data_IF_838854599176
#
_entry.id   IF_838854599176
#
_cell.length_a   1.000
_cell.length_b   1.000
_cell.length_c   1.000
_cell.angle_alpha   90.00
_cell.angle_beta   90.00
_cell.angle_gamma   90.00
#
_symmetry.space_group_name_H-M   'P 1'
#
loop_
_entity.id
_entity.type
_entity.pdbx_description
1 polymer ?
#
# COMPACT_ATOMS: atom_id res chain seq x y z
N UNK A 1 14.82 15.22 7.96
CA UNK A 1 13.45 14.49 7.48
C UNK A 1 12.75 16.09 6.51
N UNK A 2 11.97 15.58 5.15
CA UNK A 2 11.11 16.35 4.24
C UNK A 2 9.42 15.93 4.65
N UNK A 3 9.09 17.15 4.81
CA UNK A 3 7.23 17.08 4.63
C UNK A 3 6.97 17.49 3.60
N UNK A 4 5.84 16.85 2.93
CA UNK A 4 4.89 17.07 2.40
C UNK A 4 3.57 16.69 2.47
N UNK A 5 2.03 17.60 1.40
CA UNK A 5 0.56 17.12 1.91
C UNK A 5 0.38 15.56 1.47
N UNK A 6 0.84 14.95 0.05
CA UNK A 6 0.44 13.83 -0.81
C UNK A 6 1.37 12.85 -0.54
N UNK A 7 0.99 11.78 -0.71
CA UNK A 7 1.65 10.86 -0.96
C UNK A 7 2.76 10.46 -2.03
N UNK A 8 1.85 10.78 -3.36
CA UNK A 8 2.41 11.13 -4.63
C UNK A 8 3.49 12.35 -4.84
N UNK A 9 3.15 13.27 -3.65
CA UNK A 9 4.65 14.12 -3.93
C UNK A 9 5.26 13.85 -2.97
N UNK A 10 5.11 13.00 -1.84
CA UNK A 10 6.39 12.12 -1.02
C UNK A 10 7.09 11.52 -1.89
N UNK A 11 6.67 10.63 -2.52
CA UNK A 11 7.29 9.69 -3.36
C UNK A 11 8.03 10.11 -4.48
N UNK A 12 7.97 11.39 -5.02
CA UNK A 12 8.79 12.41 -6.14
C UNK A 12 9.58 12.78 -5.63
N UNK A 13 9.57 13.26 -4.04
CA UNK A 13 10.61 14.45 -3.29
C UNK A 13 11.27 13.19 -3.24
N UNK A 14 11.60 12.21 -2.63
CA UNK A 14 12.01 10.83 -2.49
C UNK A 14 12.65 10.30 -3.69
N UNK A 15 12.26 10.08 -4.52
CA UNK A 15 13.02 9.56 -6.02
C UNK A 15 14.26 10.68 -6.25
N UNK A 16 13.58 12.02 -6.07
CA UNK A 16 14.50 13.04 -6.38
C UNK A 16 15.75 13.32 -5.36
N UNK A 17 15.59 13.19 -4.17
CA UNK A 17 16.54 12.97 -2.79
C UNK A 17 17.65 12.25 -3.83
N UNK A 18 17.00 10.75 -3.69
CA UNK A 18 17.73 9.48 -3.91
C UNK A 18 18.55 9.83 -5.22
N UNK A 19 17.84 10.19 -6.44
CA UNK A 19 18.89 10.64 -7.62
C UNK A 19 19.75 11.83 -7.46
N UNK A 20 19.41 12.68 -6.25
CA UNK A 20 20.66 13.48 -6.33
C UNK A 20 21.91 13.07 -5.50
N UNK A 21 21.70 11.24 -4.88
CA UNK A 21 22.37 10.99 -4.08
C UNK A 21 23.13 9.73 -4.34
N UNK A 22 22.95 9.81 -5.98
CA UNK A 22 23.82 8.37 -6.89
C UNK A 22 23.88 8.78 -8.03
N UNK A 23 24.84 8.52 -8.57
CA UNK A 23 24.93 8.90 -10.24
C UNK A 23 23.97 7.64 -11.06
N UNK A 24 23.86 6.61 -10.81
CA UNK A 24 22.68 5.87 -11.48
C UNK A 24 21.46 6.60 -11.16
N UNK A 25 21.15 6.98 -12.01
CA UNK A 25 19.41 7.67 -11.71
C UNK A 25 17.95 6.64 -12.08
N UNK A 26 18.41 4.93 -13.07
CA UNK A 26 17.07 4.54 -13.11
C UNK A 26 16.67 3.99 -11.96
N UNK A 27 15.26 3.65 -11.56
CA UNK A 27 14.48 3.55 -10.44
C UNK A 27 14.07 1.47 -10.96
N UNK A 28 14.39 0.96 -10.17
CA UNK A 28 13.19 -0.21 -10.53
C UNK A 28 12.59 -0.17 -9.01
N UNK A 29 11.27 -0.06 -9.02
CA UNK A 29 9.92 -0.46 -8.36
C UNK A 29 8.99 -1.42 -8.02
N UNK A 30 8.63 -1.76 -7.26
CA UNK A 30 7.27 -2.55 -6.74
C UNK A 30 6.29 -2.34 -6.26
N UNK A 31 4.70 -1.70 -6.27
CA UNK A 31 4.25 -1.41 -5.91
C UNK A 31 3.57 -0.34 -6.55
N UNK A 32 2.31 0.48 -5.64
CA UNK A 32 1.66 1.71 -6.28
C UNK A 32 2.34 3.04 -5.36
N UNK A 33 2.69 3.76 -6.32
CA UNK A 33 3.65 5.17 -5.77
C UNK A 33 3.01 6.46 -6.01
N UNK A 34 1.76 6.45 -6.36
CA UNK A 34 1.18 7.72 -7.09
C UNK A 34 1.03 7.95 -8.58
N UNK A 35 1.10 9.33 -8.91
CA UNK A 35 0.86 9.46 -10.30
C UNK A 35 2.16 10.39 -11.15
N UNK A 36 2.86 10.99 -10.62
CA UNK A 36 4.07 11.32 -11.07
C UNK A 36 4.67 10.61 -12.36
N UNK A 37 5.05 11.94 -13.08
CA UNK A 37 6.07 11.08 -14.33
C UNK A 37 7.11 10.09 -13.93
N UNK A 38 7.83 10.15 -13.17
CA UNK A 38 8.95 8.96 -12.74
C UNK A 38 8.29 7.66 -12.78
N UNK A 39 7.09 7.68 -12.22
CA UNK A 39 6.46 6.03 -11.94
C UNK A 39 5.71 6.08 -12.87
N UNK A 40 4.51 7.16 -13.90
CA UNK A 40 4.27 6.53 -15.28
C UNK A 40 5.16 6.05 -15.90
N UNK A 41 5.99 6.87 -16.25
CA UNK A 41 7.27 6.44 -17.75
C UNK A 41 7.38 5.17 -17.57
N UNK A 42 7.10 4.30 -16.98
CA UNK A 42 7.20 2.81 -16.80
C UNK A 42 6.81 2.54 -18.18
N UNK A 43 5.26 2.62 -18.36
CA UNK A 43 3.99 2.51 -19.20
C UNK A 43 4.84 3.39 -20.76
N UNK A 44 5.60 4.06 -21.20
CA UNK A 44 6.16 4.45 -22.34
C UNK A 44 6.92 3.28 -23.13
N UNK A 45 7.63 2.60 -22.34
CA UNK A 45 7.82 0.97 -22.79
C UNK A 45 7.83 0.52 -23.31
N UNK A 46 5.96 -0.11 -22.27
CA UNK A 46 5.06 -0.58 -22.80
C UNK A 46 3.72 -0.92 -21.88
N UNK A 47 2.63 -0.52 -22.44
CA UNK A 47 1.50 0.29 -22.25
C UNK A 47 1.24 -0.97 -20.91
N UNK A 48 1.47 -1.94 -20.82
CA UNK A 48 0.99 -2.99 -19.50
C UNK A 48 1.95 -3.05 -18.72
N UNK A 49 3.59 -2.26 -18.44
CA UNK A 49 3.90 -2.45 -17.56
C UNK A 49 3.98 -2.11 -16.16
N UNK A 50 2.91 -1.13 -15.94
CA UNK A 50 2.10 -1.42 -14.43
C UNK A 50 0.79 -1.45 -13.98
N UNK A 51 -0.13 -2.38 -15.47
CA UNK A 51 -1.11 -3.25 -14.69
C UNK A 51 -1.44 -4.50 -13.86
N UNK A 52 -0.01 -4.68 -13.46
CA UNK A 52 0.02 -5.30 -12.19
C UNK A 52 0.04 -4.46 -10.97
N UNK A 53 0.76 -3.45 -10.74
CA UNK A 53 1.22 -2.34 -9.98
C UNK A 53 -0.40 -1.05 -9.97
N UNK A 54 -1.01 -0.81 -11.09
CA UNK A 54 -2.00 0.20 -11.17
C UNK A 54 -3.04 -0.27 -11.97
N UNK A 55 -4.10 0.27 -12.40
CA UNK A 55 -5.36 0.06 -12.88
C UNK A 55 -4.65 -0.61 -14.07
N UNK A 56 -5.29 -1.24 -14.54
CA UNK A 56 -4.86 -1.72 -16.06
C UNK A 56 -5.31 -0.76 -17.46
N UNK A 57 -4.98 -0.51 -18.42
CA UNK A 57 -5.72 0.15 -19.57
C UNK A 57 -5.25 2.09 -18.89
N UNK A 58 -5.25 2.39 -18.16
CA UNK A 58 -4.78 3.78 -17.55
C UNK A 58 -3.40 4.22 -18.86
N UNK A 59 -3.76 5.87 -19.77
CA UNK A 59 -3.23 5.98 -20.26
C UNK A 59 -1.91 6.67 -20.09
N UNK A 60 -0.74 6.98 -20.41
CA UNK A 60 0.42 8.07 -19.68
C UNK A 60 0.16 8.68 -20.72
N UNK A 61 -0.38 9.61 -21.45
CA UNK A 61 -0.34 11.03 -22.12
C UNK A 61 0.19 12.11 -20.99
N UNK A 62 0.57 13.01 -21.76
CA UNK A 62 1.43 14.03 -21.29
C UNK A 62 2.52 13.58 -20.34
N UNK A 63 3.08 12.06 -20.38
CA UNK A 63 4.51 11.85 -19.78
C UNK A 63 5.83 12.12 -20.29
N UNK A 64 6.68 13.21 -21.10
CA UNK A 64 7.58 13.07 -21.27
C UNK A 64 8.46 12.28 -22.04
N UNK A 65 8.97 11.73 -23.31
CA UNK A 65 9.56 11.14 -23.80
C UNK A 65 10.82 10.74 -23.38
N UNK A 66 11.40 11.83 -22.60
CA UNK A 66 12.99 11.49 -22.56
C UNK A 66 13.06 10.68 -20.98
N UNK A 67 11.47 10.66 -20.63
CA UNK A 67 11.83 9.77 -19.51
C UNK A 67 11.77 8.13 -19.74
N UNK A 68 11.54 8.36 -20.78
CA UNK A 68 11.44 6.36 -21.69
C UNK A 68 12.92 6.03 -20.91
N UNK A 69 12.60 4.55 -20.53
CA UNK A 69 13.80 3.80 -19.63
C UNK A 69 14.64 4.20 -18.89
N UNK A 70 13.77 5.11 -17.82
CA UNK A 70 14.04 5.75 -16.62
C UNK A 70 13.74 4.54 -15.35
N UNK A 71 12.52 4.02 -15.02
CA UNK A 71 11.51 3.23 -14.56
C UNK A 71 11.09 2.34 -14.55
N UNK A 72 11.39 0.67 -14.25
CA UNK A 72 11.01 -0.45 -14.19
C UNK A 72 10.27 -1.03 -13.20
N UNK A 73 9.45 -1.74 -13.39
CA UNK A 73 8.36 -2.45 -12.41
C UNK A 73 9.62 -3.67 -11.75
N UNK A 74 9.41 -4.45 -10.97
CA UNK A 74 9.57 -5.83 -10.90
C UNK A 74 7.94 -6.51 -9.92
N UNK A 75 8.38 -7.65 -9.86
CA UNK A 75 7.24 -8.82 -9.56
C UNK A 75 8.15 -9.01 -7.89
N UNK A 76 7.11 -8.49 -7.01
CA UNK A 76 7.11 -9.13 -5.40
C UNK A 76 7.37 -10.32 -5.31
N UNK A 77 8.45 -10.75 -4.58
CA UNK A 77 8.78 -11.89 -4.14
C UNK A 77 9.75 -12.50 -5.29
N UNK A 78 10.06 -11.81 -6.24
CA UNK A 78 10.53 -12.35 -7.62
C UNK A 78 12.23 -11.81 -7.85
N UNK A 79 13.32 -12.30 -6.31
CA UNK A 79 14.16 -11.80 -6.60
C UNK A 79 15.35 -11.86 -7.35
N UNK A 80 14.83 -13.43 -8.38
CA UNK A 80 15.33 -13.52 -9.87
C UNK A 80 15.65 -12.52 -10.46
N UNK A 81 14.53 -12.05 -11.07
CA UNK A 81 13.93 -10.83 -11.73
C UNK A 81 14.37 -9.60 -11.33
N UNK A 82 14.52 -9.02 -10.17
CA UNK A 82 15.15 -8.18 -9.60
C UNK A 82 16.37 -8.10 -9.98
N UNK A 83 17.61 -9.08 -9.51
CA UNK A 83 18.24 -9.49 -9.51
C UNK A 83 18.89 -9.20 -11.40
N UNK A 84 18.63 -9.49 -12.34
CA UNK A 84 18.57 -9.53 -13.60
C UNK A 84 18.27 -8.50 -14.29
N UNK A 85 17.30 -7.34 -13.69
CA UNK A 85 17.09 -6.53 -13.71
C UNK A 85 17.94 -5.56 -13.43
N UNK A 86 18.48 -5.20 -12.28
CA UNK A 86 19.78 -4.03 -11.42
C UNK A 86 21.54 -4.58 -12.50
N UNK A 87 21.31 -5.85 -12.76
CA UNK A 87 22.33 -6.17 -13.99
C UNK A 87 22.17 -5.50 -15.44
N UNK A 88 21.08 -5.19 -15.74
CA UNK A 88 20.83 -4.89 -17.02
C UNK A 88 20.85 -3.40 -17.41
N UNK A 89 20.26 -2.92 -16.55
CA UNK A 89 19.65 -1.77 -16.08
C UNK A 89 19.95 -0.46 -15.34
N UNK A 90 21.32 -0.57 -15.25
CA UNK A 90 22.14 0.43 -14.26
C UNK A 90 21.03 1.20 -13.19
N UNK A 91 20.54 0.43 -12.63
CA UNK A 91 19.52 0.19 -11.16
C UNK A 91 20.24 0.90 -10.28
N UNK A 92 20.25 2.53 -9.72
CA UNK A 92 20.76 3.14 -8.99
C UNK A 92 19.39 3.15 -7.74
N UNK A 93 18.21 2.86 -7.48
CA UNK A 93 16.88 2.91 -6.73
C UNK A 93 16.60 1.96 -7.11
N UNK A 94 16.29 1.27 -5.64
CA UNK A 94 15.16 0.73 -5.48
C UNK A 94 13.81 0.90 -4.56
N UNK A 95 12.60 1.08 -4.94
CA UNK A 95 11.42 1.81 -4.34
C UNK A 95 10.36 0.44 -4.25
N UNK A 96 10.12 0.31 -2.70
CA UNK A 96 8.77 -0.71 -2.89
C UNK A 96 8.07 -0.23 -1.89
N UNK A 97 7.03 -0.57 -1.66
CA UNK A 97 5.92 -0.94 -0.56
C UNK A 97 6.71 -2.77 0.03
N UNK A 98 6.61 -2.13 1.68
CA UNK A 98 7.49 -3.27 2.14
C UNK A 98 6.09 -5.07 2.19
N UNK A 99 5.29 -4.82 2.18
CA UNK A 99 3.85 -5.38 2.28
C UNK A 99 3.30 -5.04 2.55
N UNK A 100 1.74 -5.55 1.65
CA UNK A 100 0.84 -5.27 1.60
C UNK A 100 -0.67 -6.58 1.78
N UNK A 101 -1.06 -6.68 0.51
CA UNK A 101 -1.57 -8.27 0.43
C UNK A 101 -0.92 -9.56 0.95
N UNK A 102 0.38 -9.57 0.28
CA UNK A 102 1.00 -10.93 0.21
C UNK A 102 2.45 -10.64 1.23
N UNK A 103 2.42 -11.50 2.29
CA UNK A 103 4.42 -11.74 2.60
C UNK A 103 5.10 -11.65 2.07
N UNK A 104 6.22 -10.86 2.35
CA UNK A 104 7.38 -11.48 1.63
C UNK A 104 8.02 -12.65 2.36
N UNK A 105 8.24 -13.50 0.83
CA UNK A 105 8.90 -14.97 0.94
C UNK A 105 9.94 -15.06 0.93
N UNK A 106 10.92 -16.15 1.46
CA UNK A 106 12.36 -16.55 0.86
C UNK A 106 13.14 -15.29 1.82
N UNK A 107 12.83 -14.72 2.73
CA UNK A 107 13.75 -13.96 2.81
C UNK A 107 13.89 -12.38 1.85
N UNK A 108 13.01 -12.05 1.28
CA UNK A 108 12.96 -11.42 -0.17
C UNK A 108 13.12 -9.99 0.26
N UNK A 109 12.61 -9.18 1.40
CA UNK A 109 13.58 -7.87 2.14
C UNK A 109 14.93 -7.66 2.41
N UNK A 110 15.67 -9.07 3.22
CA UNK A 110 16.73 -9.21 3.61
C UNK A 110 17.57 -9.40 2.15
N UNK A 111 17.32 -10.11 1.54
CA UNK A 111 18.43 -10.15 -0.09
C UNK A 111 17.87 -9.13 -0.86
N UNK A 112 16.82 -8.00 -0.95
CA UNK A 112 16.87 -6.82 -1.32
C UNK A 112 18.06 -6.24 -0.84
N UNK A 113 17.63 -5.99 0.59
CA UNK A 113 18.82 -5.39 1.16
C UNK A 113 20.39 -5.42 1.03
N UNK A 114 20.69 -6.04 0.99
CA UNK A 114 21.53 -7.26 0.83
C UNK A 114 22.62 -6.92 -0.85
N UNK A 115 21.64 -6.83 -1.58
CA UNK A 115 21.93 -6.56 -2.89
C UNK A 115 22.49 -4.59 -2.79
N UNK A 116 21.21 -4.23 -1.90
CA UNK A 116 21.75 -2.74 -2.18
C UNK A 116 22.90 -2.49 -1.97
N UNK A 117 23.63 -3.01 -0.53
CA UNK A 117 24.81 -2.80 -0.05
C UNK A 117 25.53 -2.97 -0.85
N UNK A 118 25.32 -4.31 -1.43
CA UNK A 118 26.72 -4.27 -2.44
C UNK A 118 26.79 -3.80 -3.68
N UNK A 119 25.70 -3.51 -3.78
CA UNK A 119 25.31 -2.26 -5.47
C UNK A 119 25.82 -0.82 -5.45
N UNK A 120 25.76 -1.08 -3.76
CA UNK A 120 25.37 0.84 -3.80
C UNK A 120 24.15 1.12 -4.30
N UNK A 121 23.20 0.84 -4.40
CA UNK A 121 21.41 0.75 -4.70
C UNK A 121 20.80 1.74 -3.57
N UNK A 122 20.51 2.89 -3.34
CA UNK A 122 19.57 3.35 -2.81
C UNK A 122 18.19 2.80 -2.39
N UNK A 123 17.63 2.20 -1.13
CA UNK A 123 16.29 1.22 -0.94
C UNK A 123 15.65 2.21 -0.39
N UNK A 124 14.67 2.17 -1.03
CA UNK A 124 13.37 3.39 -0.62
C UNK A 124 12.13 2.84 0.06
N UNK A 125 11.73 2.45 1.38
CA UNK A 125 10.46 1.75 1.46
C UNK A 125 9.25 2.73 1.97
N UNK A 126 8.38 2.30 1.24
CA UNK A 126 6.98 3.12 0.65
C UNK A 126 6.17 3.01 2.32
N UNK A 127 5.98 3.63 3.07
CA UNK A 127 5.31 3.25 4.13
C UNK A 127 3.90 4.00 4.74
N UNK A 128 3.40 4.68 3.28
CA UNK A 128 2.09 5.48 3.38
C UNK A 128 0.94 4.61 3.63
N UNK A 129 1.21 3.42 3.19
CA UNK A 129 -0.26 2.49 3.32
C UNK A 129 -0.01 1.90 4.72
N UNK A 130 1.18 1.39 5.17
CA UNK A 130 1.45 0.65 6.15
C UNK A 130 1.91 1.12 7.54
N UNK A 131 2.58 2.20 7.77
CA UNK A 131 2.98 2.69 8.57
C UNK A 131 2.03 3.41 9.52
N UNK A 132 2.67 3.02 10.83
CA UNK A 132 1.71 3.40 12.04
C UNK A 132 0.37 2.24 11.96
N UNK A 133 0.36 1.51 11.44
CA UNK A 133 -0.56 0.30 11.67
C UNK A 133 -0.18 -0.66 12.66
N UNK A 134 0.64 -1.34 12.21
CA UNK A 134 1.15 -2.64 13.10
C UNK A 134 1.94 -2.19 14.56
N UNK A 135 2.83 -1.26 14.30
CA UNK A 135 3.87 -0.50 15.44
C UNK A 135 3.93 1.16 15.31
N UNK A 136 4.51 1.52 15.57
CA UNK A 136 4.95 2.55 16.15
C UNK A 136 6.03 3.48 15.40
N UNK A 137 5.75 2.61 13.97
CA UNK A 137 6.77 2.86 12.63
C UNK A 137 6.21 2.38 11.57
N UNK A 138 7.10 2.39 10.40
CA UNK A 138 7.12 1.51 9.18
C UNK A 138 6.83 -0.25 9.79
N UNK A 139 6.01 -1.09 8.47
CA UNK A 139 5.98 -2.54 8.72
C UNK A 139 7.41 -3.01 8.45
N UNK A 140 8.20 -2.06 8.44
CA UNK A 140 9.60 -2.81 7.94
C UNK A 140 10.43 -3.22 9.15
N UNK A 141 9.87 -2.40 10.51
CA UNK A 141 10.61 -2.97 11.48
C UNK A 141 10.51 -4.08 11.99
N UNK A 142 9.03 -4.88 11.64
CA UNK A 142 8.64 -6.37 11.63
C UNK A 142 9.80 -6.85 11.21
N UNK A 143 10.17 -6.73 10.16
CA UNK A 143 11.19 -7.81 9.23
C UNK A 143 12.74 -7.39 9.85
N UNK A 144 12.62 -6.56 10.35
CA UNK A 144 14.22 -6.23 10.81
C UNK A 144 15.19 -5.83 9.65
N UNK A 145 14.71 -4.92 8.61
CA UNK A 145 15.11 -4.26 7.39
C UNK A 145 15.09 -2.81 7.65
N UNK A 146 15.93 -2.28 7.45
CA UNK A 146 16.16 -0.81 7.40
C UNK A 146 15.96 -0.41 6.14
N UNK A 147 15.60 0.37 5.53
CA UNK A 147 15.35 1.22 4.37
C UNK A 147 16.61 2.17 4.08
N UNK A 148 17.16 2.70 3.25
CA UNK A 148 18.27 4.35 3.40
C UNK A 148 17.06 5.38 3.39
N UNK A 149 15.83 5.30 2.93
CA UNK A 149 14.58 6.38 2.76
C UNK A 149 13.41 5.60 3.35
N UNK A 150 12.83 6.16 3.78
CA UNK A 150 11.40 5.74 4.42
C UNK A 150 10.35 6.85 4.30
N UNK A 151 8.89 6.39 3.75
CA UNK A 151 8.37 7.62 3.16
C UNK A 151 6.61 7.05 3.86
N UNK A 152 5.91 7.87 4.57
CA UNK A 152 4.88 8.11 6.21
C UNK A 152 4.17 8.68 5.51
N UNK A 153 2.88 8.35 5.55
CA UNK A 153 1.61 9.05 5.34
C UNK A 153 0.28 8.62 6.11
N UNK A 154 -0.77 9.14 5.06
CA UNK A 154 -2.11 8.97 5.74
C UNK A 154 -2.56 8.47 7.45
N UNK A 155 -2.20 7.07 8.10
CA UNK A 155 -2.31 7.55 9.33
C UNK A 155 -1.05 8.01 10.20
N UNK A 156 -0.28 8.47 9.53
CA UNK A 156 0.57 9.69 10.09
C UNK A 156 -0.20 10.92 10.38
N UNK A 157 -0.86 11.34 9.52
CA UNK A 157 -1.70 12.55 9.92
C UNK A 157 -3.04 12.33 10.35
N UNK A 158 -3.86 10.99 10.98
CA UNK A 158 -4.91 10.28 10.49
C UNK A 158 -6.45 11.19 10.66
N UNK A 159 -6.20 11.26 9.08
CA UNK A 159 -7.25 12.11 8.26
C UNK A 159 -6.89 13.44 8.07
N UNK A 160 -5.62 14.60 8.56
CA UNK A 160 -4.83 15.27 7.89
C UNK A 160 -3.76 14.89 6.99
N UNK A 161 -3.59 15.90 5.67
CA UNK A 161 -2.53 15.84 4.75
C UNK A 161 -1.17 16.29 5.25
N UNK A 162 -0.25 14.92 5.38
CA UNK A 162 0.91 15.17 5.89
C UNK A 162 1.31 14.05 5.33
N UNK A 163 2.48 14.30 4.90
CA UNK A 163 3.32 13.10 4.58
C UNK A 163 5.02 13.89 5.17
N UNK A 164 5.93 11.95 5.21
CA UNK A 164 6.97 12.41 5.61
C UNK A 164 8.03 11.35 4.78
N UNK A 165 9.11 11.96 4.53
CA UNK A 165 10.42 11.48 4.19
C UNK A 165 11.31 11.60 5.15
N UNK A 166 12.08 10.62 5.67
CA UNK A 166 12.83 10.27 6.22
C UNK A 166 14.15 9.37 6.19
N UNK A 167 14.82 9.26 6.56
CA UNK A 167 15.89 8.25 6.02
C UNK A 167 17.32 9.23 6.83
N UNK A 168 18.58 8.52 5.90
CA UNK A 168 19.99 8.64 6.32
C UNK A 168 20.77 9.68 6.16
N UNK A 169 21.08 10.20 7.13
CA UNK A 169 21.82 11.77 6.95
C UNK A 169 22.04 11.87 5.42
N UNK A 170 23.28 11.02 5.50
CA UNK A 170 24.34 11.63 3.81
C UNK A 170 23.45 11.33 3.06
N UNK A 171 22.06 10.39 2.86
CA UNK A 171 21.04 10.94 1.77
C UNK A 171 20.41 12.28 2.21
N UNK A 172 19.68 12.27 3.09
CA UNK A 172 18.81 13.89 2.98
C UNK A 172 19.61 14.78 2.86
N UNK A 173 20.71 15.07 3.22
CA UNK A 173 21.23 16.02 3.18
C UNK A 173 21.58 16.60 1.65
N UNK A 174 21.30 15.55 1.12
CA UNK A 174 21.16 15.94 -1.02
C UNK A 174 20.13 17.27 -0.96
N UNK A 175 18.89 17.04 -0.31
CA UNK A 175 18.02 17.79 -0.88
C UNK A 175 18.09 19.60 -0.45
N UNK A 176 19.13 19.66 0.87
CA UNK A 176 19.63 20.67 0.53
C UNK A 176 19.85 21.53 -0.17
N UNK A 177 20.81 20.93 -1.67
CA UNK A 177 21.33 21.29 -2.62
C UNK A 177 20.40 20.96 -3.78
N UNK A 178 18.96 20.65 -3.40
CA UNK A 178 18.31 20.20 -4.54
C UNK A 178 16.83 20.88 -4.39
N UNK A 179 16.53 21.97 -5.27
CA UNK A 179 15.34 22.70 -5.43
C UNK A 179 13.90 21.87 -5.04
N UNK A 180 13.32 21.54 -3.99
CA UNK A 180 12.44 21.04 -3.79
C UNK A 180 11.83 22.03 -2.12
N UNK A 181 10.64 22.82 -2.98
CA UNK A 181 9.74 23.41 -2.39
C UNK A 181 8.69 23.68 -2.25
N UNK A 182 7.30 23.88 -1.19
CA UNK A 182 6.00 23.89 -1.63
C UNK A 182 5.54 25.08 -0.28
N UNK A 183 4.42 26.11 -0.88
CA UNK A 183 4.12 27.17 0.63
C UNK A 183 3.63 26.24 1.21
N UNK A 184 2.84 25.39 1.24
CA UNK A 184 1.47 24.58 1.85
C UNK A 184 2.38 23.60 2.86
N UNK A 185 3.76 22.99 2.75
CA UNK A 185 4.61 22.26 3.38
C UNK A 185 5.00 22.44 4.70
N UNK A 186 4.75 23.32 4.93
CA UNK A 186 5.24 24.58 6.71
C UNK A 186 4.13 25.09 7.47
N UNK A 187 2.56 24.26 6.93
CA UNK A 187 1.60 24.21 7.45
C UNK A 187 0.94 23.39 8.37
N UNK A 188 0.61 24.41 9.88
CA UNK A 188 0.83 23.80 11.18
C UNK A 188 -0.23 22.77 11.56
N UNK A 189 -1.27 22.69 10.53
CA UNK A 189 -2.15 21.55 10.96
C UNK A 189 -1.94 20.03 10.80
N UNK A 190 -0.89 19.68 9.60
CA UNK A 190 -0.59 18.74 9.77
C UNK A 190 0.24 18.08 10.79
N UNK A 191 0.77 19.09 11.02
CA UNK A 191 2.23 18.73 12.37
C UNK A 191 1.22 18.45 13.42
N UNK A 192 0.53 19.35 13.50
CA UNK A 192 -0.23 19.23 15.01
C UNK A 192 -0.98 17.73 14.93
N UNK A 193 -1.70 17.61 13.86
CA UNK A 193 -2.58 16.34 13.59
C UNK A 193 -1.71 15.07 14.20
N UNK A 194 -0.34 14.87 13.41
CA UNK A 194 0.78 14.03 13.66
C UNK A 194 1.20 13.92 15.15
N UNK A 195 1.57 14.63 15.54
CA UNK A 195 1.59 15.33 17.23
C UNK A 195 0.80 13.99 17.75
N UNK A 196 -0.51 14.86 17.76
CA UNK A 196 -1.41 14.45 18.46
C UNK A 196 -2.20 12.58 18.16
N UNK A 197 -2.01 12.13 17.62
CA UNK A 197 -1.70 11.20 16.76
C UNK A 197 -0.99 10.16 17.32
N UNK A 198 0.15 10.54 17.36
CA UNK A 198 1.29 9.89 18.15
C UNK A 198 0.76 9.87 19.25
N UNK A 199 0.76 10.53 20.24
CA UNK A 199 0.15 10.78 21.83
C UNK A 199 -1.01 9.56 22.11
N UNK A 200 -2.13 9.77 21.05
CA UNK A 200 -3.25 8.78 21.33
C UNK A 200 -2.62 7.42 20.99
N UNK A 201 -2.17 7.30 19.74
CA UNK A 201 -1.39 5.79 19.59
C UNK A 201 -1.42 5.07 20.84
N UNK A 202 -0.25 6.17 21.46
CA UNK A 202 0.64 5.49 23.13
C UNK A 202 -0.25 5.30 23.71
N UNK A 203 -1.30 6.47 24.37
CA UNK A 203 -2.42 6.90 25.28
C UNK A 203 -3.20 4.85 25.09
N UNK A 204 -3.85 5.13 23.91
CA UNK A 204 -4.85 3.95 23.55
C UNK A 204 -4.48 3.18 23.53
N UNK A 205 -3.48 2.45 23.42
CA UNK A 205 -2.70 1.46 22.87
C UNK A 205 -2.96 0.71 21.47
N UNK A 206 -3.10 1.75 20.48
CA UNK A 206 -4.04 1.81 19.53
C UNK A 206 -3.34 0.15 18.61
N UNK A 207 -2.02 0.09 18.60
CA UNK A 207 -1.50 -0.93 17.79
C UNK A 207 -1.98 -2.36 17.95
N UNK A 208 -2.10 -2.39 19.76
CA UNK A 208 -2.61 -3.72 20.48
C UNK A 208 -4.06 -4.11 19.58
N UNK A 209 -4.63 -3.32 20.07
CA UNK A 209 -6.41 -3.37 19.73
C UNK A 209 -6.72 -3.71 18.06
N UNK A 210 -6.13 -2.57 17.49
CA UNK A 210 -6.36 -2.69 15.80
C UNK A 210 -5.94 -4.08 15.44
N UNK A 211 -4.47 -4.69 15.60
CA UNK A 211 -4.28 -5.88 15.28
C UNK A 211 -4.90 -6.90 16.48
N UNK A 212 -5.37 -6.88 16.93
CA UNK A 212 -6.65 -7.89 17.93
C UNK A 212 -8.29 -7.87 17.08
N UNK A 213 -8.39 -6.49 16.98
CA UNK A 213 -9.52 -6.43 15.78
C UNK A 213 -9.24 -7.19 14.56
N UNK A 214 -8.57 -6.72 14.05
CA UNK A 214 -8.15 -7.48 12.68
C UNK A 214 -7.45 -9.06 12.52
N UNK A 215 -7.45 -9.84 13.52
CA UNK A 215 -7.17 -11.21 13.71
C UNK A 215 -8.61 -11.64 13.66
N UNK A 216 -9.75 -10.76 14.64
CA UNK A 216 -11.02 -11.50 14.37
C UNK A 216 -11.78 -11.08 13.43
N UNK A 217 -12.01 -10.21 12.67
CA UNK A 217 -12.51 -9.75 11.42
C UNK A 217 -11.96 -10.99 10.44
N UNK A 218 -10.71 -11.56 10.36
CA UNK A 218 -9.89 -12.38 9.68
C UNK A 218 -10.96 -14.08 10.09
N UNK A 219 -10.84 -14.20 11.13
CA UNK A 219 -11.60 -14.96 11.87
C UNK A 219 -13.18 -15.36 11.32
N UNK A 220 -13.68 -14.25 11.66
CA UNK A 220 -15.31 -14.23 10.90
C UNK A 220 -14.94 -14.54 9.53
N UNK A 221 -14.40 -13.95 8.75
CA UNK A 221 -14.27 -14.36 7.16
C UNK A 221 -13.96 -15.69 6.98
N UNK A 222 -13.26 -16.49 7.90
CA UNK A 222 -12.87 -17.84 8.05
C UNK A 222 -14.17 -18.69 8.09
N UNK A 223 -14.78 -18.27 9.16
CA UNK A 223 -15.74 -19.59 9.80
C UNK A 223 -17.07 -19.39 8.85
N UNK A 224 -17.46 -17.78 8.49
CA UNK A 224 -18.14 -17.63 7.19
C UNK A 224 -18.26 -18.63 6.11
N UNK A 225 -17.22 -18.37 5.53
CA UNK A 225 -16.32 -19.06 4.69
C UNK A 225 -16.98 -20.47 4.97
N UNK A 226 -16.17 -20.93 5.67
CA UNK A 226 -16.55 -22.74 5.81
C UNK A 226 -17.72 -23.30 6.01
N UNK A 227 -19.04 -22.38 6.95
CA UNK A 227 -20.08 -22.36 7.58
C UNK A 227 -20.91 -22.09 5.82
N UNK A 228 -20.92 -21.63 5.27
CA UNK A 228 -21.31 -21.86 4.00
C UNK A 228 -20.48 -21.87 2.78
N UNK A 229 -19.88 -22.65 3.09
CA UNK A 229 -18.99 -23.35 1.50
C UNK A 229 -18.79 -22.64 0.34
N UNK A 230 -18.39 -21.27 0.94
CA UNK A 230 -17.83 -20.22 0.16
C UNK A 230 -16.29 -19.98 0.35
N UNK A 231 -15.43 -20.48 -0.83
CA UNK A 231 -14.11 -20.66 -0.71
C UNK A 231 -13.79 -19.38 -1.02
N UNK A 232 -12.79 -18.81 -0.18
CA UNK A 232 -11.96 -17.33 0.21
C UNK A 232 -10.76 -17.09 0.48
N UNK A 233 -9.74 -16.56 -0.18
CA UNK A 233 -8.34 -16.66 0.40
C UNK A 233 -8.37 -14.98 0.83
N UNK A 234 -7.82 -15.10 2.18
CA UNK A 234 -7.76 -14.35 3.09
C UNK A 234 -6.33 -13.64 3.38
N UNK A 235 -6.00 -12.56 3.12
CA UNK A 235 -4.19 -12.15 3.02
C UNK A 235 -4.18 -11.05 3.30
N UNK A 236 -3.58 -9.89 3.43
CA UNK A 236 -3.23 -8.46 4.17
C UNK A 236 -2.94 -8.44 5.61
N UNK A 237 -2.53 -7.57 6.60
CA UNK A 237 -1.99 -7.47 7.47
C UNK A 237 -3.01 -7.44 8.66
N UNK A 238 -2.99 -7.90 9.83
CA UNK A 238 -3.69 -7.87 10.67
C UNK A 238 -4.31 -6.41 10.73
N UNK A 239 -3.93 -5.40 10.63
CA UNK A 239 -4.42 -3.90 10.80
C UNK A 239 -5.19 -3.38 9.20
N UNK A 240 -4.54 -4.64 8.01
CA UNK A 240 -5.37 -4.01 6.98
C UNK A 240 -5.79 -5.16 6.03
N UNK A 241 -6.48 -6.55 6.78
CA UNK A 241 -6.93 -7.54 6.12
C UNK A 241 -8.37 -7.09 4.96
N UNK A 242 -7.96 -8.36 3.92
CA UNK A 242 -8.07 -8.50 2.67
C UNK A 242 -8.83 -9.97 2.05
N UNK A 243 -10.18 -9.64 1.56
CA UNK A 243 -10.30 -11.39 1.07
C UNK A 243 -10.78 -11.02 -0.21
N UNK A 244 -10.39 -12.65 -0.91
CA UNK A 244 -10.89 -12.39 -2.20
C UNK A 244 -11.87 -14.01 -2.74
N UNK A 245 -12.65 -13.73 -3.11
CA UNK A 245 -13.86 -14.58 -3.40
C UNK A 245 -12.92 -15.63 -4.47
N UNK A 246 -12.61 -16.92 -4.25
CA UNK A 246 -12.26 -17.32 -5.48
C UNK A 246 -13.08 -17.15 -6.53
N UNK A 247 -14.30 -17.71 -6.28
CA UNK A 247 -15.29 -17.50 -7.69
C UNK A 247 -16.31 -16.37 -7.44
N UNK A 248 -16.73 -15.75 -8.78
CA UNK A 248 -16.74 -14.55 -9.22
C UNK A 248 -16.85 -13.28 -8.37
N UNK A 249 -15.39 -13.44 -7.87
CA UNK A 249 -15.32 -12.11 -7.07
C UNK A 249 -15.76 -10.81 -7.48
N UNK A 250 -15.52 -10.00 -8.39
CA UNK A 250 -16.22 -8.98 -8.67
C UNK A 250 -18.01 -8.92 -7.94
N UNK A 251 -18.80 -9.81 -9.23
CA UNK A 251 -19.94 -9.98 -8.80
C UNK A 251 -19.96 -9.97 -7.24
N UNK A 252 -19.31 -10.86 -6.40
CA UNK A 252 -19.77 -11.22 -5.45
C UNK A 252 -19.69 -10.29 -3.95
N UNK A 253 -18.56 -9.28 -4.91
CA UNK A 253 -17.83 -8.33 -3.82
C UNK A 253 -18.90 -6.84 -4.35
N UNK A 254 -19.22 -6.63 -5.46
CA UNK A 254 -20.52 -5.45 -5.68
C UNK A 254 -21.47 -6.52 -4.62
N UNK A 255 -22.31 -7.54 -4.52
CA UNK A 255 -23.26 -7.46 -3.76
C UNK A 255 -22.90 -7.24 -2.61
N UNK A 256 -21.93 -7.88 -1.72
CA UNK A 256 -21.47 -7.71 -0.64
C UNK A 256 -21.62 -6.15 -0.31
N UNK A 257 -20.95 -5.26 -1.23
CA UNK A 257 -20.82 -3.81 -1.02
C UNK A 257 -22.32 -3.19 -1.02
N UNK A 258 -23.44 -3.95 -1.96
CA UNK A 258 -24.85 -3.08 -1.88
C UNK A 258 -24.88 -3.89 -0.52
N UNK A 259 -25.18 -5.43 -0.59
CA UNK A 259 -25.93 -5.20 1.17
C UNK A 259 -25.46 -5.16 2.55
N UNK A 260 -24.26 -4.55 2.80
CA UNK A 260 -23.97 -3.80 3.96
C UNK A 260 -24.05 -2.08 3.46
N UNK A 261 -24.23 -1.67 2.52
CA UNK A 261 -24.69 -0.28 2.16
C UNK A 261 -26.09 -0.06 2.73
N UNK A 262 -26.96 -1.02 2.77
CA UNK A 262 -28.77 -1.28 3.09
C UNK A 262 -28.89 -1.36 4.95
N UNK A 263 -27.22 -1.85 5.56
CA UNK A 263 -27.40 -1.80 6.83
C UNK A 263 -26.63 -0.46 7.05
N UNK A 264 -26.18 0.46 6.30
CA UNK A 264 -25.41 1.78 7.30
C UNK A 264 -24.21 1.48 7.08
N UNK A 265 -23.42 0.35 6.84
CA UNK A 265 -22.28 -0.20 6.60
C UNK A 265 -21.11 0.25 5.69
N UNK A 266 -20.80 1.13 5.22
CA UNK A 266 -19.56 0.97 4.85
C UNK A 266 -18.74 0.33 4.58
N UNK A 267 -18.93 -0.82 3.88
CA UNK A 267 -17.75 -2.32 4.05
C UNK A 267 -17.48 -2.74 2.43
N UNK A 268 -16.29 -3.24 1.94
CA UNK A 268 -16.19 -4.08 1.19
C UNK A 268 -15.52 -5.38 1.18
N UNK A 269 -14.41 -6.53 0.60
CA UNK A 269 -13.89 -7.21 0.95
C UNK A 269 -12.40 -6.61 1.25
N UNK A 270 -12.26 -5.52 1.82
CA UNK A 270 -11.02 -5.11 2.57
C UNK A 270 -11.10 -3.88 3.88
N UNK A 271 -10.84 -4.00 5.11
CA UNK A 271 -10.73 -3.61 6.02
C UNK A 271 -9.57 -2.46 6.33
N UNK A 272 -9.97 -1.44 6.51
CA UNK A 272 -8.61 -0.38 7.48
C UNK A 272 -9.08 -0.57 8.97
N UNK A 273 -8.55 -1.19 9.28
CA UNK A 273 -9.27 -1.35 10.96
C UNK A 273 -8.48 -0.48 11.89
N UNK A 274 -9.63 -0.03 12.75
CA UNK A 274 -9.48 0.90 13.62
C UNK A 274 -9.88 0.87 15.07
N UNK A 275 -9.62 1.67 16.25
CA UNK A 275 -10.37 1.43 17.09
C UNK A 275 -12.04 1.27 17.48
N UNK A 276 -12.59 1.83 16.42
CA UNK A 276 -14.19 2.21 16.55
C UNK A 276 -14.71 0.76 16.20
N UNK A 277 -14.28 -0.24 15.44
CA UNK A 277 -14.33 -1.74 15.04
C UNK A 277 -14.25 -2.78 16.82
N UNK A 278 -15.04 -2.27 17.65
CA UNK A 278 -15.29 -2.82 18.82
C UNK A 278 -16.90 -3.91 18.52
N UNK A 279 -16.70 -4.72 19.69
CA UNK A 279 -17.71 -5.87 19.99
C UNK A 279 -19.12 -5.38 19.05
N UNK A 280 -19.87 -4.21 19.43
CA UNK A 280 -20.99 -4.15 19.19
C UNK A 280 -21.16 -4.09 17.43
N UNK A 281 -20.17 -3.40 16.91
CA UNK A 281 -20.08 -2.85 15.52
C UNK A 281 -19.60 -4.19 14.46
N UNK A 282 -18.27 -5.36 15.39
CA UNK A 282 -18.09 -6.25 14.71
C UNK A 282 -19.59 -7.44 14.70
N UNK A 283 -20.10 -6.84 15.55
CA UNK A 283 -21.58 -8.28 15.96
C UNK A 283 -22.63 -7.76 14.95
N UNK A 284 -22.64 -6.59 14.50
CA UNK A 284 -23.75 -6.12 13.52
C UNK A 284 -23.14 -6.28 12.66
N UNK A 285 -21.58 -6.22 12.11
CA UNK A 285 -21.00 -6.46 10.50
C UNK A 285 -21.22 -8.19 10.35
N UNK A 286 -20.77 -9.21 11.61
CA UNK A 286 -20.64 -10.21 11.26
C UNK A 286 -22.23 -10.96 10.94
N UNK A 287 -23.57 -10.39 11.22
CA UNK A 287 -24.52 -10.85 10.95
C UNK A 287 -25.11 -10.45 9.38
N UNK A 288 -24.60 -9.34 9.09
CA UNK A 288 -25.20 -8.93 7.75
C UNK A 288 -24.22 -10.03 6.60
N UNK A 289 -22.75 -9.92 7.26
CA UNK A 289 -21.94 -10.88 6.28
C UNK A 289 -22.22 -12.27 6.61
N UNK A 290 -22.73 -12.53 7.34
CA UNK A 290 -23.25 -13.97 7.41
C UNK A 290 -24.89 -14.17 6.60
N UNK A 291 -25.64 -13.31 6.16
CA UNK A 291 -26.82 -12.86 5.57
C UNK A 291 -26.32 -12.91 4.01
N UNK A 292 -25.03 -12.07 3.58
CA UNK A 292 -24.66 -12.13 2.40
C UNK A 292 -23.78 -13.42 1.69
N UNK A 293 -23.18 -14.50 2.89
CA UNK A 293 -22.55 -15.59 2.39
C UNK A 293 -23.22 -16.45 1.99
N UNK A 294 -24.56 -16.60 2.77
CA UNK A 294 -25.96 -17.52 2.38
C UNK A 294 -26.47 -17.44 1.14
N UNK A 295 -26.28 -16.15 0.58
CA UNK A 295 -27.17 -15.78 -0.24
C UNK A 295 -26.13 -16.22 -1.70
N UNK A 296 -24.84 -15.69 -1.40
CA UNK A 296 -23.49 -16.19 -2.41
C UNK A 296 -24.00 -17.68 -2.65
N UNK A 297 -24.54 -18.54 -1.32
CA UNK A 297 -24.27 -19.74 -1.44
C UNK A 297 -25.26 -20.24 -2.26
N UNK A 298 -26.46 -19.71 -2.18
CA UNK A 298 -27.50 -20.23 -2.92
C UNK A 298 -27.50 -19.67 -4.26
N UNK A 299 -26.87 -19.12 -4.65
CA UNK A 299 -26.57 -19.00 -6.11
C UNK A 299 -27.38 -17.45 -6.68
N UNK A 300 -27.20 -17.35 -8.08
CA UNK A 300 -28.24 -16.36 -8.93
C UNK A 300 -27.83 -14.58 -8.28
N UNK A 301 -26.79 -14.53 -7.39
CA UNK A 301 -26.10 -13.04 -7.25
C UNK A 301 -26.59 -12.13 -8.39
N UNK A 302 -25.86 -12.63 -9.45
CA UNK A 302 -26.49 -11.56 -10.92
C UNK A 302 -28.13 -10.84 -10.49
N UNK A 303 -28.97 -11.80 -10.69
CA UNK A 303 -30.17 -10.92 -10.18
C UNK A 303 -30.55 -10.25 -9.11
N UNK A 304 -29.76 -10.25 -8.09
CA UNK A 304 -29.80 -9.65 -7.07
C UNK A 304 -29.11 -8.19 -6.86
N UNK A 305 -28.78 -8.09 -8.16
CA UNK A 305 -27.38 -6.59 -7.74
C UNK A 305 -28.88 -5.43 -8.49
N UNK A 306 -28.37 -4.35 -7.45
CA UNK A 306 -29.46 -3.21 -8.09
C UNK A 306 -28.17 -2.45 -9.07
N UNK A 307 -27.10 -2.99 -9.07
CA UNK A 307 -25.80 -1.95 -10.03
C UNK A 307 -25.30 -2.82 -10.83
N UNK A 308 -24.75 -2.11 -11.89
CA UNK A 308 -23.27 -2.84 -12.61
C UNK A 308 -22.18 -3.47 -12.13
N UNK A 309 -22.00 -4.54 -11.92
CA UNK A 309 -20.67 -5.11 -11.61
C UNK A 309 -19.49 -4.26 -11.36
N UNK A 310 -19.13 -4.24 -10.28
CA UNK A 310 -17.98 -2.94 -10.21
C UNK A 310 -16.80 -3.31 -10.67
N UNK A 311 -15.86 -2.44 -10.96
CA UNK A 311 -14.63 -2.67 -12.18
C UNK A 311 -13.91 -3.13 -11.02
N UNK A 312 -12.46 -3.71 -12.54
CA UNK A 312 -11.40 -4.62 -11.58
C UNK A 312 -10.73 -3.63 -10.59
N UNK A 313 -10.68 -3.68 -9.74
CA UNK A 313 -9.47 -2.48 -8.62
C UNK A 313 -7.89 -2.66 -9.28
N UNK A 314 -7.27 -2.11 -8.78
CA UNK A 314 -6.05 -2.19 -8.38
C UNK A 314 -5.37 -3.61 -8.71
N UNK A 315 -4.71 -3.92 -9.61
CA UNK A 315 -4.36 -5.43 -9.16
C UNK A 315 -2.75 -4.98 -8.04
N UNK A 316 -2.74 -4.96 -6.96
CA UNK A 316 -1.92 -4.73 -6.04
C UNK A 316 -0.98 -6.63 -6.18
N UNK A 317 -0.24 -6.67 -6.18
CA UNK A 317 0.79 -7.81 -6.45
C UNK A 317 1.60 -7.74 -5.23
N UNK A 318 1.80 -6.64 -3.98
CA UNK A 318 2.16 -6.80 -3.13
C UNK A 318 1.25 -6.30 -1.69
#
# INVERSE_FOLDING_TARGET
SKFTRSGGEANAVAIRIARASTEKKNVAFCGYHGWHDWYLSANINSKKNLDQHLMSGLNYDGIPQNLKNTSFPFPYNDFKYLSKLISKKNIGIIKMEVMRSIKPQDNFLQKVRNICNKKKIILIFDECTTGYRENMGGIHLNFKVNPDLAIFGKALGSGFAINAIIGKRKIMKKAENTFISSTFWGERVGYVAALSSFKEFERLKVFKKINKNGKIIKNIWSDLSKKHKIPINIMGTSAIPIFEFLNNHLQNKTYLTQEMLKEKILATNLVYVNIFHNKNNLKKYTKVLDRVFNNISRGNIKKLLNSKICFKPINRIN
#
